data_IF_637136794167
#
_entry.id   IF_637136794167
#
_cell.length_a   1.000
_cell.length_b   1.000
_cell.length_c   1.000
_cell.angle_alpha   90.00
_cell.angle_beta   90.00
_cell.angle_gamma   90.00
#
_symmetry.space_group_name_H-M   'P 1'
#
loop_
_entity.id
_entity.type
_entity.pdbx_description
1 polymer ?
#
# COMPACT_ATOMS: atom_id res chain seq x y z
N UNK A 1 37.25 -21.77 -69.72
CA UNK A 1 37.89 -22.85 -70.25
C UNK A 1 38.36 -23.59 -69.12
N UNK A 2 37.64 -24.87 -68.72
CA UNK A 2 38.08 -25.68 -67.64
C UNK A 2 39.01 -26.03 -67.45
N UNK A 3 39.80 -26.41 -66.36
CA UNK A 3 40.88 -27.46 -65.74
C UNK A 3 40.13 -27.71 -64.98
N UNK A 4 40.32 -29.64 -65.21
CA UNK A 4 40.18 -30.01 -64.19
C UNK A 4 41.73 -30.67 -63.54
N UNK A 5 41.80 -30.74 -62.08
CA UNK A 5 43.36 -30.79 -61.75
C UNK A 5 42.90 -31.67 -60.50
N UNK A 6 43.23 -32.79 -60.63
CA UNK A 6 43.30 -33.94 -59.27
C UNK A 6 44.00 -33.79 -58.02
N UNK A 7 43.72 -34.09 -57.03
CA UNK A 7 44.27 -35.07 -55.67
C UNK A 7 44.89 -34.12 -54.22
N UNK A 8 45.39 -34.49 -53.44
CA UNK A 8 44.63 -35.58 -52.59
C UNK A 8 44.55 -34.92 -51.12
N UNK A 9 43.98 -36.27 -50.16
CA UNK A 9 44.33 -35.57 -48.74
C UNK A 9 44.03 -34.80 -47.82
N UNK A 10 42.83 -34.22 -47.54
CA UNK A 10 42.84 -33.80 -46.51
C UNK A 10 42.11 -34.56 -45.06
N UNK A 11 42.31 -34.64 -44.00
CA UNK A 11 42.00 -34.83 -42.65
C UNK A 11 41.36 -33.40 -42.26
N UNK A 12 40.07 -33.70 -42.15
CA UNK A 12 39.98 -32.64 -41.29
C UNK A 12 38.57 -33.51 -40.70
N UNK A 13 38.67 -33.25 -38.88
CA UNK A 13 37.68 -33.72 -38.18
C UNK A 13 36.69 -33.31 -38.18
N UNK A 14 35.12 -33.84 -38.42
CA UNK A 14 34.40 -33.82 -38.73
C UNK A 14 33.92 -34.25 -37.20
N UNK A 15 33.41 -33.46 -36.95
CA UNK A 15 32.47 -32.66 -35.26
C UNK A 15 31.95 -33.62 -35.29
N UNK A 16 31.51 -34.56 -34.48
CA UNK A 16 30.67 -35.41 -34.02
C UNK A 16 29.24 -34.57 -33.44
N UNK A 17 28.44 -34.53 -34.17
CA UNK A 17 27.04 -33.76 -33.74
C UNK A 17 26.32 -34.82 -33.39
N UNK A 18 25.86 -35.01 -31.91
CA UNK A 18 24.67 -35.74 -31.56
C UNK A 18 23.81 -35.15 -32.06
N UNK A 19 22.52 -36.04 -32.75
CA UNK A 19 21.60 -36.09 -33.07
C UNK A 19 20.79 -36.28 -31.97
N UNK A 20 19.99 -35.26 -31.60
CA UNK A 20 18.88 -35.24 -30.30
C UNK A 20 17.75 -34.66 -30.93
N UNK A 21 16.91 -34.76 -31.32
CA UNK A 21 15.53 -34.68 -31.25
C UNK A 21 15.22 -33.81 -30.00
N UNK A 22 14.09 -32.83 -30.56
CA UNK A 22 13.47 -31.58 -29.92
C UNK A 22 12.89 -32.20 -28.28
N UNK A 23 13.46 -32.63 -27.32
CA UNK A 23 12.34 -32.57 -25.85
C UNK A 23 12.85 -30.68 -25.52
N UNK A 24 11.25 -30.10 -25.97
CA UNK A 24 11.63 -29.13 -25.51
C UNK A 24 10.79 -29.38 -24.13
N UNK A 25 11.50 -29.25 -22.67
CA UNK A 25 11.40 -29.08 -21.82
C UNK A 25 10.06 -27.86 -21.43
N UNK A 26 8.98 -28.36 -21.17
CA UNK A 26 8.23 -27.19 -20.90
C UNK A 26 8.52 -26.73 -19.86
N UNK A 27 9.31 -25.56 -19.81
CA UNK A 27 9.36 -24.83 -18.51
C UNK A 27 7.66 -24.94 -18.26
N UNK A 28 7.21 -25.28 -17.00
CA UNK A 28 6.36 -24.95 -16.09
C UNK A 28 6.02 -23.53 -16.38
N UNK A 29 5.65 -23.48 -17.37
CA UNK A 29 4.86 -21.49 -17.01
C UNK A 29 3.56 -21.82 -15.75
N UNK A 30 4.20 -21.36 -14.63
CA UNK A 30 3.59 -21.21 -13.42
C UNK A 30 1.83 -20.64 -14.02
N UNK A 31 0.93 -21.19 -15.01
CA UNK A 31 -0.27 -20.89 -14.76
C UNK A 31 -1.03 -21.36 -13.47
N UNK A 32 -0.74 -20.44 -12.66
CA UNK A 32 -1.44 -20.78 -11.19
C UNK A 32 -3.01 -20.77 -11.69
N UNK A 33 -3.17 -21.92 -11.18
CA UNK A 33 -4.55 -21.79 -11.96
C UNK A 33 -5.67 -21.19 -10.88
N UNK A 34 -6.47 -20.07 -11.24
CA UNK A 34 -7.80 -19.39 -10.47
C UNK A 34 -7.87 -20.33 -9.03
N UNK A 35 -8.25 -21.88 -9.03
CA UNK A 35 -8.38 -23.45 -8.60
C UNK A 35 -7.26 -23.36 -7.07
N UNK A 36 -6.04 -23.16 -7.55
CA UNK A 36 -4.71 -23.45 -7.02
C UNK A 36 -4.57 -21.38 -5.90
N UNK A 37 -4.99 -20.96 -6.62
CA UNK A 37 -5.12 -19.16 -5.63
C UNK A 37 -6.29 -19.19 -5.05
N UNK A 38 -7.28 -20.03 -5.21
CA UNK A 38 -8.43 -20.27 -4.52
C UNK A 38 -8.38 -21.23 -3.17
N UNK A 39 -7.68 -22.15 -3.43
CA UNK A 39 -7.48 -23.10 -2.93
C UNK A 39 -6.52 -22.29 -1.47
N UNK A 40 -5.37 -21.41 -1.97
CA UNK A 40 -4.48 -20.94 -0.94
C UNK A 40 -5.00 -20.06 -0.63
N UNK A 41 -5.68 -19.00 -0.78
CA UNK A 41 -6.67 -18.09 -0.24
C UNK A 41 -7.33 -18.83 0.65
N UNK A 42 -8.44 -20.14 0.63
CA UNK A 42 -9.56 -20.62 1.61
C UNK A 42 -8.47 -21.04 2.71
N UNK A 43 -7.51 -21.33 2.45
CA UNK A 43 -6.42 -22.03 3.77
C UNK A 43 -5.99 -20.67 4.65
N UNK A 44 -5.09 -19.68 3.80
CA UNK A 44 -4.55 -18.61 4.17
C UNK A 44 -6.05 -17.82 5.20
N UNK A 45 -7.19 -17.49 4.48
CA UNK A 45 -8.42 -16.87 5.16
C UNK A 45 -8.66 -17.71 6.16
N UNK A 46 -8.66 -19.29 6.02
CA UNK A 46 -9.24 -19.89 7.70
C UNK A 46 -7.99 -19.51 8.50
N UNK A 47 -6.74 -19.73 8.63
CA UNK A 47 -6.00 -19.60 9.84
C UNK A 47 -5.69 -17.98 10.06
N UNK A 48 -5.98 -16.84 9.26
CA UNK A 48 -6.00 -15.83 10.06
C UNK A 48 -7.16 -15.30 10.42
N UNK A 49 -8.48 -16.01 10.08
CA UNK A 49 -9.78 -16.18 10.84
C UNK A 49 -9.77 -16.15 11.68
N UNK A 50 -8.72 -17.43 12.63
CA UNK A 50 -8.89 -17.81 14.11
C UNK A 50 -7.68 -16.90 14.60
N UNK A 51 -6.87 -15.99 14.27
CA UNK A 51 -6.04 -15.40 14.54
C UNK A 51 -6.71 -13.92 14.75
N UNK A 52 -7.45 -13.70 14.17
CA UNK A 52 -8.49 -12.25 13.92
C UNK A 52 -9.08 -12.41 15.08
N UNK A 53 -9.52 -13.29 14.91
CA UNK A 53 -11.04 -13.78 16.37
C UNK A 53 -10.83 -13.50 17.91
N UNK A 54 -9.20 -14.00 17.99
CA UNK A 54 -8.79 -14.23 19.58
C UNK A 54 -8.54 -12.45 19.30
N UNK A 55 -7.45 -12.14 19.00
CA UNK A 55 -6.85 -10.53 18.58
C UNK A 55 -7.59 -8.96 18.41
N UNK A 56 -8.98 -9.61 17.88
CA UNK A 56 -9.60 -8.20 17.44
C UNK A 56 -10.71 -7.81 18.55
N UNK A 57 -11.39 -8.77 19.84
CA UNK A 57 -11.98 -8.67 20.71
C UNK A 57 -11.54 -7.36 21.85
N UNK A 58 -10.25 -7.87 22.01
CA UNK A 58 -9.14 -7.43 22.98
C UNK A 58 -8.59 -5.87 21.96
N UNK A 59 -8.42 -5.84 20.94
CA UNK A 59 -8.22 -4.70 20.27
C UNK A 59 -9.67 -3.35 20.01
N UNK A 60 -10.65 -4.10 20.05
CA UNK A 60 -11.80 -3.87 19.50
C UNK A 60 -12.50 -2.83 20.59
N UNK A 61 -12.45 -3.52 22.05
CA UNK A 61 -12.63 -2.83 23.40
C UNK A 61 -11.66 -1.84 23.98
N UNK A 62 -10.38 -1.79 23.85
CA UNK A 62 -9.34 -0.24 24.14
C UNK A 62 -9.51 0.68 22.59
N UNK A 63 -9.89 0.37 21.63
CA UNK A 63 -10.29 1.15 20.75
C UNK A 63 -11.74 1.61 20.63
N UNK A 64 -12.46 1.21 21.53
CA UNK A 64 -13.61 1.67 21.32
C UNK A 64 -13.89 3.03 22.47
N UNK A 65 -12.69 2.77 23.68
CA UNK A 65 -12.65 3.45 24.79
C UNK A 65 -12.15 5.10 24.08
N UNK A 66 -10.62 4.77 23.05
CA UNK A 66 -10.12 5.64 22.58
C UNK A 66 -10.72 6.40 21.69
N UNK A 67 -11.88 6.07 20.90
CA UNK A 67 -12.03 6.44 19.45
C UNK A 67 -13.51 7.14 19.89
N UNK A 68 -14.28 6.54 21.14
CA UNK A 68 -15.58 7.25 20.81
C UNK A 68 -15.83 8.64 21.28
N UNK A 69 -15.08 9.38 21.80
CA UNK A 69 -15.46 10.80 21.96
C UNK A 69 -14.94 11.44 20.54
N UNK A 70 -14.18 10.61 19.63
CA UNK A 70 -13.23 11.29 18.69
C UNK A 70 -14.63 10.93 16.97
N UNK A 71 -15.61 10.43 17.09
CA UNK A 71 -16.06 10.01 16.14
C UNK A 71 -16.73 10.95 15.08
N UNK A 72 -17.42 11.93 16.13
CA UNK A 72 -18.28 13.40 15.35
C UNK A 72 -17.06 14.29 14.57
N UNK A 73 -15.76 14.10 14.63
CA UNK A 73 -14.68 14.87 14.16
C UNK A 73 -14.14 14.44 13.25
N UNK A 74 -14.21 12.90 13.30
CA UNK A 74 -13.76 12.34 11.78
C UNK A 74 -14.91 12.51 10.80
N UNK A 75 -16.11 12.28 11.60
CA UNK A 75 -17.50 12.57 10.52
C UNK A 75 -17.38 13.95 9.93
N UNK A 76 -17.31 14.98 10.42
CA UNK A 76 -17.40 16.46 9.62
C UNK A 76 -16.07 16.06 8.77
N UNK A 77 -15.12 15.74 9.13
CA UNK A 77 -13.47 15.56 7.98
C UNK A 77 -14.14 14.72 6.66
N UNK A 78 -14.76 13.52 7.07
CA UNK A 78 -15.17 12.57 5.92
C UNK A 78 -15.99 13.69 5.16
N UNK A 79 -17.23 14.52 6.18
CA UNK A 79 -18.17 15.46 5.49
C UNK A 79 -17.40 16.96 4.26
N UNK A 80 -16.71 17.26 4.68
CA UNK A 80 -15.78 18.29 4.35
C UNK A 80 -15.14 17.24 2.96
N UNK A 81 -14.54 16.27 2.88
CA UNK A 81 -13.87 15.88 1.61
C UNK A 81 -14.65 15.46 0.41
N UNK A 82 -16.27 14.60 1.49
CA UNK A 82 -17.24 14.33 0.65
C UNK A 82 -17.69 15.58 -0.12
N UNK A 83 -18.20 16.69 0.52
CA UNK A 83 -18.39 18.41 -0.22
C UNK A 83 -17.73 18.62 -1.21
N UNK A 84 -16.51 17.94 -0.97
CA UNK A 84 -15.14 18.87 -2.10
C UNK A 84 -15.32 17.81 -3.19
N UNK A 85 -15.52 16.88 -3.31
CA UNK A 85 -15.62 15.78 -3.91
C UNK A 85 -17.37 15.76 -5.00
N UNK A 86 -18.34 16.46 -4.17
CA UNK A 86 -19.35 16.29 -4.68
C UNK A 86 -19.78 18.16 -5.56
N UNK A 87 -18.58 18.92 -4.61
CA UNK A 87 -18.18 20.16 -5.63
C UNK A 87 -17.23 20.06 -7.03
N UNK A 88 -16.30 19.35 -6.94
CA UNK A 88 -15.64 19.27 -8.33
C UNK A 88 -16.19 18.23 -9.34
N UNK A 89 -17.19 17.05 -8.86
CA UNK A 89 -18.01 16.15 -9.93
C UNK A 89 -19.13 17.19 -10.18
N UNK A 90 -19.53 18.32 -9.67
CA UNK A 90 -20.55 19.14 -10.37
C UNK A 90 -19.91 20.13 -11.29
N UNK A 91 -18.66 20.64 -10.96
CA UNK A 91 -18.22 20.98 -12.02
C UNK A 91 -17.52 19.93 -13.27
N UNK A 92 -16.98 19.48 -12.51
CA UNK A 92 -16.26 18.62 -13.94
C UNK A 92 -17.78 18.43 -14.80
N UNK A 93 -18.92 17.63 -14.21
CA UNK A 93 -20.41 17.60 -15.11
C UNK A 93 -20.90 18.88 -16.02
N UNK A 94 -20.31 20.08 -15.50
CA UNK A 94 -20.63 21.27 -15.96
C UNK A 94 -19.53 21.62 -17.14
N UNK A 95 -18.05 21.34 -16.71
CA UNK A 95 -17.00 21.49 -18.07
C UNK A 95 -17.01 21.01 -19.04
N UNK A 96 -17.84 19.61 -19.32
CA UNK A 96 -17.49 18.33 -20.72
C UNK A 96 -17.35 17.61 -20.52
N UNK A 97 -17.00 16.88 -19.06
CA UNK A 97 -16.81 15.67 -18.50
C UNK A 97 -18.03 15.23 -17.63
N UNK A 98 -19.34 15.35 -18.67
CA UNK A 98 -20.61 15.09 -17.34
C UNK A 98 -21.06 13.84 -16.98
N UNK A 99 -20.21 12.86 -17.57
CA UNK A 99 -20.76 10.96 -17.21
C UNK A 99 -19.82 10.95 -16.12
N UNK A 100 -18.28 11.18 -15.79
CA UNK A 100 -17.27 11.12 -14.90
C UNK A 100 -18.20 11.98 -13.81
N UNK A 101 -18.09 13.22 -13.91
CA UNK A 101 -18.89 14.68 -12.82
C UNK A 101 -20.07 13.84 -12.54
N UNK A 102 -20.33 13.39 -12.90
CA UNK A 102 -21.79 12.69 -12.54
C UNK A 102 -21.65 11.56 -11.44
N UNK A 103 -20.78 10.71 -11.58
CA UNK A 103 -20.23 9.80 -10.83
C UNK A 103 -19.25 10.59 -9.43
N UNK A 104 -18.48 11.04 -9.76
CA UNK A 104 -18.19 12.17 -8.55
C UNK A 104 -19.02 12.61 -7.58
N UNK A 105 -20.03 13.39 -7.97
CA UNK A 105 -20.76 14.31 -7.56
C UNK A 105 -21.99 12.82 -6.81
N UNK A 106 -22.19 11.61 -7.00
CA UNK A 106 -23.03 10.93 -6.94
C UNK A 106 -22.59 9.86 -5.68
N UNK A 107 -20.90 9.93 -5.51
CA UNK A 107 -20.04 9.95 -4.79
C UNK A 107 -20.04 10.23 -3.72
N UNK A 108 -19.87 12.01 -3.80
CA UNK A 108 -19.71 12.55 -3.21
C UNK A 108 -20.93 13.05 -2.07
N UNK A 109 -21.89 12.87 -2.74
CA UNK A 109 -23.43 12.55 -2.04
C UNK A 109 -23.80 11.23 -1.18
N UNK A 110 -23.08 10.36 -1.71
CA UNK A 110 -23.17 8.90 -1.31
C UNK A 110 -22.34 9.12 0.38
N UNK A 111 -20.82 9.81 -0.26
CA UNK A 111 -20.36 9.26 1.44
C UNK A 111 -20.87 10.65 2.73
N UNK A 112 -21.56 11.49 2.09
CA UNK A 112 -21.85 12.40 2.54
C UNK A 112 -23.20 12.36 3.81
N UNK A 113 -23.82 11.25 2.72
CA UNK A 113 -24.89 10.23 3.67
C UNK A 113 -24.59 9.56 4.61
N UNK A 114 -23.02 8.75 4.49
CA UNK A 114 -22.21 8.15 5.44
C UNK A 114 -22.03 9.07 6.86
N UNK A 115 -21.46 9.96 6.38
CA UNK A 115 -20.57 10.69 7.30
C UNK A 115 -21.92 11.20 8.39
N UNK A 116 -22.59 11.95 7.63
CA UNK A 116 -23.98 12.46 8.53
C UNK A 116 -24.58 10.88 9.40
N UNK A 117 -25.03 10.14 8.71
CA UNK A 117 -25.20 8.87 9.58
C UNK A 117 -24.28 8.62 10.56
N UNK A 118 -22.99 8.86 10.46
CA UNK A 118 -21.85 8.28 12.07
C UNK A 118 -21.64 9.65 12.81
N UNK A 119 -22.02 10.83 12.56
CA UNK A 119 -22.00 11.77 13.43
C UNK A 119 -22.99 11.65 14.69
N UNK A 120 -22.83 11.50 15.92
CA UNK A 120 -23.25 11.60 17.24
C UNK A 120 -23.42 9.53 17.45
N UNK A 121 -22.77 8.86 16.40
CA UNK A 121 -22.97 7.24 16.68
C UNK A 121 -21.82 6.96 17.12
N UNK A 122 -21.85 5.87 17.81
CA UNK A 122 -20.13 5.21 18.74
C UNK A 122 -19.74 4.22 17.89
N UNK A 123 -18.79 3.68 18.17
CA UNK A 123 -17.77 3.17 16.36
C UNK A 123 -18.09 1.52 16.63
N UNK A 124 -19.43 0.94 18.48
CA UNK A 124 -19.64 -0.31 17.99
C UNK A 124 -21.18 0.03 16.84
N UNK A 125 -21.70 1.06 16.73
CA UNK A 125 -22.84 1.00 15.81
C UNK A 125 -22.20 1.19 14.38
N UNK A 126 -20.90 1.96 14.11
CA UNK A 126 -20.18 2.49 13.15
C UNK A 126 -19.50 0.47 12.73
N UNK A 127 -19.45 -0.13 13.29
CA UNK A 127 -18.64 -1.61 13.12
C UNK A 127 -20.01 -2.10 12.33
N UNK A 128 -21.20 -2.24 13.30
CA UNK A 128 -22.38 -2.50 12.55
C UNK A 128 -22.74 -1.80 11.37
N UNK A 129 -22.76 -0.98 11.15
CA UNK A 129 -23.00 -0.48 9.52
C UNK A 129 -22.06 -0.88 8.57
N UNK A 130 -20.97 -1.06 8.90
CA UNK A 130 -20.27 -1.62 8.29
C UNK A 130 -20.23 -3.25 7.99
N UNK A 131 -20.26 -3.72 8.85
CA UNK A 131 -20.94 -5.25 9.04
C UNK A 131 -22.21 -4.90 7.54
N UNK A 132 -22.80 -4.56 8.21
CA UNK A 132 -24.20 -4.47 7.01
C UNK A 132 -23.58 -4.44 5.40
N UNK A 133 -22.85 -3.46 5.28
CA UNK A 133 -22.45 -2.58 3.85
C UNK A 133 -21.60 -3.50 3.43
N UNK A 134 -20.69 -4.23 4.16
CA UNK A 134 -19.83 -6.22 3.50
C UNK A 134 -20.93 -6.95 3.39
N UNK A 135 -21.94 -7.27 4.26
CA UNK A 135 -22.62 -8.48 3.17
C UNK A 135 -23.49 -7.76 2.30
N UNK A 136 -24.04 -6.78 2.57
CA UNK A 136 -24.83 -5.82 1.13
C UNK A 136 -23.70 -6.22 -0.31
N UNK A 137 -22.56 -5.57 -0.54
CA UNK A 137 -21.55 -5.07 -1.22
C UNK A 137 -20.23 -5.74 -0.64
N UNK A 138 -19.96 -7.14 -0.73
CA UNK A 138 -18.28 -7.96 -0.51
C UNK A 138 -17.39 -7.39 -1.65
N UNK A 139 -17.86 -7.16 -2.41
CA UNK A 139 -16.35 -6.45 -3.55
C UNK A 139 -16.17 -5.05 -3.17
N UNK A 140 -17.14 -4.17 -2.78
CA UNK A 140 -17.00 -2.60 -2.37
C UNK A 140 -16.06 -2.83 -1.03
N UNK A 141 -16.63 -3.62 -0.13
CA UNK A 141 -15.91 -4.07 1.24
C UNK A 141 -14.58 -4.24 1.20
N UNK A 142 -14.30 -5.26 0.17
CA UNK A 142 -13.03 -5.85 0.26
C UNK A 142 -12.26 -4.80 -0.69
N UNK A 143 -12.53 -3.79 -1.77
CA UNK A 143 -12.01 -2.78 -2.42
C UNK A 143 -11.13 -2.17 -1.32
N UNK A 144 -12.92 -1.18 -0.25
CA UNK A 144 -12.20 -0.21 1.03
C UNK A 144 -10.90 -0.79 1.57
N UNK A 145 -11.43 -2.16 1.92
CA UNK A 145 -10.48 -2.75 2.97
C UNK A 145 -9.22 -2.61 2.29
N UNK A 146 -8.85 -2.95 1.09
CA UNK A 146 -7.58 -2.88 0.30
C UNK A 146 -6.80 -1.59 0.65
N UNK A 147 -7.78 -0.79 -0.40
CA UNK A 147 -6.68 0.64 -0.27
C UNK A 147 -7.00 0.77 2.02
N UNK A 148 -7.50 0.74 2.31
CA UNK A 148 -7.45 1.19 4.31
C UNK A 148 -6.09 0.14 4.31
N UNK A 149 -5.88 -0.68 4.06
CA UNK A 149 -4.30 -1.95 4.60
C UNK A 149 -3.17 -1.18 4.00
N UNK A 150 -3.15 -0.85 2.77
CA UNK A 150 -2.50 0.09 1.68
C UNK A 150 -1.57 1.36 2.49
N UNK A 151 -2.56 1.64 2.87
CA UNK A 151 -2.65 3.25 3.05
C UNK A 151 -2.23 3.03 4.74
N UNK A 152 -2.94 2.21 5.65
CA UNK A 152 -2.22 1.98 6.97
C UNK A 152 -0.72 1.41 6.70
N UNK A 153 -0.42 0.67 6.00
CA UNK A 153 0.91 0.35 5.96
C UNK A 153 1.73 1.36 5.49
N UNK A 154 1.29 2.54 4.87
CA UNK A 154 2.37 3.41 4.48
C UNK A 154 2.50 4.33 5.40
N UNK A 155 1.44 4.35 6.08
CA UNK A 155 1.18 5.59 7.30
C UNK A 155 2.75 4.53 8.46
N UNK A 156 2.45 3.16 8.70
CA UNK A 156 3.23 2.76 9.44
C UNK A 156 4.46 2.71 9.12
N UNK A 157 5.07 2.66 7.90
CA UNK A 157 6.34 2.79 7.35
C UNK A 157 6.90 4.30 7.94
N UNK A 158 6.06 5.33 7.36
CA UNK A 158 6.08 6.43 7.53
C UNK A 158 6.75 6.99 8.87
N UNK A 159 5.58 6.52 9.07
CA UNK A 159 6.56 6.58 11.12
C UNK A 159 6.99 6.01 11.50
N UNK A 160 7.32 4.75 11.24
CA UNK A 160 9.02 4.11 11.76
C UNK A 160 10.40 5.24 11.01
N UNK A 161 9.91 5.98 10.14
CA UNK A 161 11.03 6.45 9.22
C UNK A 161 11.16 8.20 9.99
N UNK A 162 9.99 8.46 10.62
CA UNK A 162 10.00 9.63 11.62
C UNK A 162 10.91 9.21 13.03
N UNK A 163 10.89 8.34 13.53
CA UNK A 163 11.58 8.27 14.36
C UNK A 163 13.07 7.52 14.17
N UNK A 164 13.63 7.02 12.79
CA UNK A 164 15.06 6.88 13.17
C UNK A 164 15.61 8.71 12.55
N UNK A 165 15.00 9.27 12.07
CA UNK A 165 15.39 10.95 11.51
C UNK A 165 15.94 11.65 13.73
N UNK A 166 15.16 11.12 14.47
CA UNK A 166 15.62 11.28 15.71
C UNK A 166 17.09 10.73 16.43
N UNK A 167 17.58 10.18 15.35
CA UNK A 167 18.93 10.67 16.07
C UNK A 167 19.38 11.54 16.68
N UNK A 168 20.42 11.98 18.16
CA UNK A 168 20.59 12.65 19.23
C UNK A 168 21.38 13.89 17.65
N UNK A 169 21.47 15.08 17.97
CA UNK A 169 22.09 15.81 17.02
C UNK A 169 23.22 15.96 18.76
N UNK A 170 24.06 15.41 18.61
CA UNK A 170 25.06 15.76 19.57
C UNK A 170 25.53 17.09 19.17
N UNK A 171 25.70 17.88 20.63
CA UNK A 171 25.91 19.27 20.87
C UNK A 171 27.54 18.92 20.59
N UNK A 172 28.01 19.34 19.67
CA UNK A 172 29.32 19.62 19.31
C UNK A 172 30.08 21.11 19.82
N UNK A 173 30.22 20.04 21.33
CA UNK A 173 30.93 21.09 22.38
C UNK A 173 32.25 21.41 21.18
N UNK A 174 32.30 22.68 20.93
CA UNK A 174 33.19 23.03 20.00
C UNK A 174 33.87 23.16 21.31
N UNK A 175 35.25 22.13 21.67
CA UNK A 175 36.62 22.56 22.64
C UNK A 175 37.51 23.37 21.93
N UNK A 176 37.04 24.72 22.23
CA UNK A 176 38.09 25.75 22.11
C UNK A 176 39.44 25.35 23.05
N UNK A 177 40.80 24.80 21.79
CA UNK A 177 41.95 24.74 22.86
C UNK A 177 42.12 26.39 23.44
N UNK A 178 42.79 26.60 24.59
CA UNK A 178 43.42 27.77 24.85
C UNK A 178 44.42 27.79 24.43
N UNK A 179 44.73 28.67 23.73
CA UNK A 179 46.25 28.90 23.68
C UNK A 179 46.76 29.96 24.83
N UNK A 180 47.50 29.53 26.22
CA UNK A 180 47.71 30.22 26.48
C UNK A 180 48.99 31.14 26.22
N UNK A 181 48.85 32.49 26.09
CA UNK A 181 49.99 33.41 25.46
C UNK A 181 50.36 34.73 26.28
N UNK A 182 51.13 34.57 27.77
CA UNK A 182 52.08 35.76 28.37
C UNK A 182 52.18 37.00 28.00
N UNK A 183 52.39 37.66 28.74
CA UNK A 183 52.64 39.46 28.26
C UNK A 183 51.45 39.97 29.42
N UNK A 184 51.39 41.28 29.62
CA UNK A 184 52.87 41.65 30.63
C UNK A 184 52.11 42.49 31.04
N UNK A 185 53.26 43.40 32.01
CA UNK A 185 52.54 44.46 33.08
C UNK A 185 52.52 46.16 32.44
N UNK A 186 51.52 46.98 32.71
CA UNK A 186 51.82 47.90 33.85
C UNK A 186 50.24 48.73 33.92
N UNK A 187 50.69 49.19 34.94
CA UNK A 187 49.59 50.45 35.50
C UNK A 187 50.90 51.69 35.95
N UNK A 188 50.71 52.79 35.28
CA UNK A 188 51.70 54.14 35.93
C UNK A 188 51.93 54.39 34.78
#
# INVERSE_FOLDING_TARGET
MQNDFTDPAGRSASAQTPSSSPGFGSSPGTRTSISDLEAKVSEDVSAAKETIKEGADTAVEKAKEVISERTSFAARQVGGVATALEKAGAEMESSGQAEVGRYAKQIGRSVRTVARRMEGKDIGEIATMAEDFGRKQPLAFLGIAALAGLAASRFLTASAKRQTAAAPREPSIGLRPGTATTGGENNG
#
